data_IF_037596912515
#
_entry.id   IF_037596912515
#
_cell.length_a   1.000
_cell.length_b   1.000
_cell.length_c   1.000
_cell.angle_alpha   90.00
_cell.angle_beta   90.00
_cell.angle_gamma   90.00
#
_symmetry.space_group_name_H-M   'P 1'
#
loop_
_entity.id
_entity.type
_entity.pdbx_description
1 polymer ?
#
# COMPACT_ATOMS: atom_id res chain seq x y z
N UNK A 1 -18.77 4.88 18.26
CA UNK A 1 -17.34 5.16 18.31
C UNK A 1 -16.93 5.34 16.79
N UNK A 2 -16.70 6.67 16.73
CA UNK A 2 -15.86 7.51 15.08
C UNK A 2 -14.88 6.54 14.83
N UNK A 3 -14.24 6.71 13.78
CA UNK A 3 -13.30 6.74 12.98
C UNK A 3 -12.22 7.32 13.63
N UNK A 4 -12.46 8.58 13.92
CA UNK A 4 -11.56 9.87 15.12
C UNK A 4 -11.50 9.28 16.30
N UNK A 5 -11.84 8.28 17.12
CA UNK A 5 -12.02 7.58 18.35
C UNK A 5 -10.83 6.14 18.16
N UNK A 6 -10.94 5.20 16.97
CA UNK A 6 -10.31 4.38 16.58
C UNK A 6 -8.50 5.21 16.35
N UNK A 7 -8.38 6.09 15.44
CA UNK A 7 -7.31 6.76 15.27
C UNK A 7 -6.39 7.05 16.92
N UNK A 8 -7.43 7.84 17.73
CA UNK A 8 -6.62 7.79 19.07
C UNK A 8 -6.70 7.07 20.28
N UNK A 9 -7.43 6.19 19.77
CA UNK A 9 -7.70 4.67 21.02
C UNK A 9 -6.90 3.52 19.98
N UNK A 10 -5.90 3.02 20.36
CA UNK A 10 -5.69 1.93 19.73
C UNK A 10 -6.58 0.53 20.23
N UNK A 11 -6.62 0.71 21.39
CA UNK A 11 -7.79 -0.62 22.06
C UNK A 11 -8.83 -0.37 21.12
N UNK A 12 -9.28 0.52 21.11
CA UNK A 12 -10.77 1.01 20.50
C UNK A 12 -10.69 0.25 18.86
N UNK A 13 -9.57 0.50 18.55
CA UNK A 13 -9.32 0.10 16.95
C UNK A 13 -9.93 -1.45 17.06
N UNK A 14 -9.08 -2.02 17.62
CA UNK A 14 -8.71 -3.66 17.87
C UNK A 14 -9.91 -3.96 18.27
N UNK A 15 -10.73 -3.76 19.64
CA UNK A 15 -12.23 -4.08 19.74
C UNK A 15 -12.99 -4.07 18.85
N UNK A 16 -13.08 -3.39 18.04
CA UNK A 16 -14.24 -2.75 16.92
C UNK A 16 -13.73 -4.08 15.95
N UNK A 17 -12.28 -4.29 15.60
CA UNK A 17 -12.40 -5.67 14.04
C UNK A 17 -12.24 -6.50 14.66
N UNK A 18 -12.32 -7.22 16.37
CA UNK A 18 -12.71 -8.21 16.68
C UNK A 18 -14.24 -8.33 16.67
N UNK A 19 -14.97 -6.71 16.96
CA UNK A 19 -16.43 -7.27 16.78
C UNK A 19 -16.71 -7.48 15.24
N UNK A 20 -15.62 -7.11 14.59
CA UNK A 20 -16.11 -7.01 12.88
C UNK A 20 -16.10 -8.50 12.53
N UNK A 21 -14.52 -9.36 12.95
CA UNK A 21 -14.53 -10.55 12.81
C UNK A 21 -15.90 -11.33 13.68
N UNK A 22 -15.88 -11.06 14.75
CA UNK A 22 -16.84 -12.19 15.37
C UNK A 22 -18.05 -11.96 14.32
N UNK A 23 -18.60 -11.07 13.69
CA UNK A 23 -19.83 -10.94 13.52
C UNK A 23 -19.77 -11.60 12.16
N UNK A 24 -18.84 -10.80 11.20
CA UNK A 24 -18.60 -11.10 9.48
C UNK A 24 -18.17 -12.60 9.47
N UNK A 25 -16.91 -13.12 10.06
CA UNK A 25 -15.88 -13.87 10.47
C UNK A 25 -15.68 -14.51 8.97
N UNK A 26 -14.81 -13.19 8.00
CA UNK A 26 -14.08 -13.59 6.99
C UNK A 26 -12.87 -14.36 7.30
N UNK A 27 -11.86 -14.99 6.39
CA UNK A 27 -10.86 -16.40 6.03
C UNK A 27 -9.86 -15.14 6.51
N UNK A 28 -9.45 -14.04 5.85
CA UNK A 28 -8.68 -12.84 5.82
C UNK A 28 -8.73 -12.21 6.44
N UNK A 29 -8.08 -11.39 7.46
CA UNK A 29 -8.25 -9.97 8.40
C UNK A 29 -7.02 -8.92 8.15
N UNK A 30 -7.45 -7.97 7.60
CA UNK A 30 -6.87 -6.50 7.25
C UNK A 30 -6.48 -5.83 8.66
N UNK A 31 -7.07 -6.30 9.52
CA UNK A 31 -6.85 -5.54 10.98
C UNK A 31 -6.98 -3.53 11.25
N UNK A 32 -6.94 -2.92 12.40
CA UNK A 32 -6.48 -2.00 12.49
C UNK A 32 -5.77 -0.83 11.88
N UNK A 33 -5.24 -1.64 10.70
CA UNK A 33 -4.03 -0.26 10.16
C UNK A 33 -4.59 0.25 9.46
N UNK A 34 -5.45 0.21 9.45
CA UNK A 34 -6.35 1.83 8.12
C UNK A 34 -6.18 2.50 9.40
N UNK A 35 -6.86 2.40 10.41
CA UNK A 35 -6.78 3.43 11.30
C UNK A 35 -5.18 4.26 12.08
N UNK A 36 -4.89 4.90 11.19
CA UNK A 36 -3.82 6.02 11.02
C UNK A 36 -3.19 6.52 12.53
N UNK A 37 -2.27 6.61 13.33
CA UNK A 37 -2.44 7.04 14.83
C UNK A 37 -2.23 8.17 14.70
N UNK A 38 -3.46 8.97 14.78
CA UNK A 38 -3.38 10.46 14.77
C UNK A 38 -2.73 11.41 15.76
N UNK A 39 -1.95 10.97 17.07
CA UNK A 39 -0.84 11.60 18.06
C UNK A 39 0.27 11.20 17.25
N UNK A 40 0.64 10.50 16.22
CA UNK A 40 2.05 10.52 15.38
C UNK A 40 1.78 11.48 14.50
N UNK A 41 0.89 11.56 13.55
CA UNK A 41 0.58 12.30 12.70
C UNK A 41 0.19 13.72 13.07
N UNK A 42 -0.32 14.27 14.23
CA UNK A 42 -0.15 15.73 15.20
C UNK A 42 1.38 15.98 15.49
N UNK A 43 2.36 14.94 15.83
CA UNK A 43 3.45 15.18 16.00
C UNK A 43 4.25 15.65 15.12
N UNK A 44 3.80 14.96 13.69
CA UNK A 44 5.07 15.57 12.09
C UNK A 44 3.85 16.30 11.62
N UNK A 45 3.34 16.24 11.99
CA UNK A 45 2.46 17.53 11.35
C UNK A 45 2.08 17.31 9.79
N UNK A 46 1.70 15.94 9.72
CA UNK A 46 1.49 15.67 8.18
C UNK A 46 0.82 16.70 7.24
N UNK A 47 1.47 16.77 6.01
CA UNK A 47 0.97 17.86 5.39
C UNK A 47 0.24 16.77 4.30
N UNK A 48 0.73 16.04 3.19
CA UNK A 48 0.17 15.04 2.62
C UNK A 48 -1.01 14.14 3.02
N UNK A 49 -1.94 14.30 4.27
CA UNK A 49 -2.75 13.40 4.73
C UNK A 49 -4.24 14.96 5.29
N UNK A 50 -5.62 14.69 5.14
CA UNK A 50 -6.35 15.53 5.87
C UNK A 50 -6.71 13.95 6.58
N UNK A 51 -7.41 13.81 7.43
CA UNK A 51 -7.71 13.14 8.66
C UNK A 51 -8.75 13.55 9.03
N UNK A 52 -9.84 12.80 10.11
CA UNK A 52 -10.77 13.07 10.62
C UNK A 52 -10.66 14.13 11.70
N UNK A 53 -11.22 15.05 12.12
CA UNK A 53 -10.67 16.26 12.86
C UNK A 53 -9.67 17.21 12.06
N UNK A 54 -9.22 16.94 11.21
CA UNK A 54 -8.02 17.51 10.45
C UNK A 54 -8.52 17.87 9.20
N UNK A 55 -9.89 18.80 8.91
CA UNK A 55 -10.80 19.08 7.94
C UNK A 55 -11.67 17.77 7.08
N UNK A 56 -11.65 16.90 7.80
CA UNK A 56 -12.56 15.81 7.12
C UNK A 56 -13.68 15.26 8.39
N UNK A 57 -14.63 14.62 8.18
CA UNK A 57 -15.88 14.45 8.90
C UNK A 57 -15.22 13.49 9.72
N UNK A 58 -15.91 12.85 11.40
CA UNK A 58 -15.18 12.37 11.93
C UNK A 58 -15.34 10.69 11.75
N UNK A 59 -15.92 10.43 10.66
CA UNK A 59 -16.47 8.96 10.15
C UNK A 59 -15.65 8.91 8.49
N UNK A 60 -14.74 9.61 8.32
CA UNK A 60 -14.57 9.76 7.24
C UNK A 60 -13.22 9.45 7.17
N UNK A 61 -12.92 8.49 6.04
CA UNK A 61 -11.21 8.02 6.08
C UNK A 61 -9.95 8.85 5.54
N UNK A 62 -9.14 8.76 5.55
CA UNK A 62 -7.83 10.07 5.12
C UNK A 62 -8.31 10.66 3.55
N UNK A 63 -8.06 11.74 3.67
CA UNK A 63 -7.89 12.06 1.90
C UNK A 63 -5.98 12.69 2.01
N UNK A 64 -5.48 11.69 1.15
CA UNK A 64 -4.42 11.63 0.16
C UNK A 64 -4.69 13.47 -0.12
N UNK A 65 -3.30 14.06 -0.22
CA UNK A 65 -2.82 15.76 -0.85
C UNK A 65 -1.74 15.70 -1.54
N UNK A 66 -1.94 15.15 -2.74
CA UNK A 66 -0.61 15.25 -3.48
C UNK A 66 0.54 16.50 -3.48
N UNK A 67 1.31 16.63 -3.22
CA UNK A 67 2.74 17.40 -3.25
C UNK A 67 3.96 16.81 -4.33
N UNK A 68 4.41 17.65 -4.70
CA UNK A 68 6.01 17.71 -4.75
C UNK A 68 7.04 17.62 -4.08
N UNK A 69 7.90 16.84 -3.71
CA UNK A 69 8.55 16.58 -3.03
C UNK A 69 9.98 16.59 -3.78
N UNK A 70 10.50 16.64 -4.98
CA UNK A 70 11.48 15.86 -5.84
C UNK A 70 10.93 17.34 -6.62
N UNK A 71 12.24 17.82 -7.28
CA UNK A 71 12.05 18.99 -8.53
C UNK A 71 12.41 17.90 -9.60
N UNK A 72 12.42 18.40 -11.21
CA UNK A 72 13.20 17.70 -12.11
C UNK A 72 14.53 17.72 -11.85
N UNK A 73 14.97 18.98 -11.68
CA UNK A 73 16.64 18.80 -11.38
C UNK A 73 17.02 18.19 -10.29
N UNK A 74 16.30 17.25 -9.41
CA UNK A 74 16.96 16.55 -8.02
C UNK A 74 17.10 14.85 -8.44
N UNK A 75 16.55 14.51 -9.34
CA UNK A 75 16.57 13.62 -10.03
C UNK A 75 18.53 13.13 -10.03
N UNK A 76 19.39 13.89 -10.23
CA UNK A 76 20.65 13.47 -10.04
C UNK A 76 20.90 13.10 -8.32
N UNK A 77 20.71 13.80 -8.03
CA UNK A 77 20.99 13.77 -6.79
C UNK A 77 20.14 12.36 -5.64
N UNK A 78 18.84 12.47 -5.69
CA UNK A 78 18.11 11.19 -5.63
C UNK A 78 18.98 9.90 -5.81
N UNK A 79 19.15 9.62 -7.30
CA UNK A 79 19.79 8.29 -7.75
C UNK A 79 20.66 8.56 -7.24
N UNK A 80 21.88 9.18 -6.93
CA UNK A 80 23.18 9.49 -6.33
C UNK A 80 23.16 9.12 -4.90
N UNK A 81 22.42 9.43 -3.84
CA UNK A 81 22.43 9.08 -2.75
C UNK A 81 21.09 9.15 -2.45
N UNK A 82 19.60 8.48 -2.46
CA UNK A 82 18.69 8.40 -2.19
C UNK A 82 18.02 8.56 -0.56
N UNK A 83 19.13 7.55 0.06
CA UNK A 83 18.99 7.92 2.02
C UNK A 83 19.11 9.54 2.66
N UNK A 84 20.59 9.90 1.54
CA UNK A 84 20.66 10.92 2.01
C UNK A 84 19.25 12.58 1.46
N UNK A 85 19.03 12.15 0.46
CA UNK A 85 17.98 12.64 -0.43
C UNK A 85 16.80 12.69 0.61
N UNK A 86 16.42 11.40 0.80
CA UNK A 86 15.02 11.39 1.68
C UNK A 86 15.16 12.00 3.36
N UNK A 87 16.62 11.96 3.69
CA UNK A 87 17.23 12.46 5.45
C UNK A 87 16.62 13.99 5.30
N UNK A 88 17.64 14.44 4.07
CA UNK A 88 17.78 15.69 4.36
C UNK A 88 16.60 16.59 3.33
N UNK A 89 15.98 16.43 2.47
CA UNK A 89 15.12 17.15 1.48
C UNK A 89 13.63 16.27 1.44
N UNK A 90 13.66 15.47 2.06
CA UNK A 90 11.95 14.69 1.66
C UNK A 90 11.11 14.87 2.88
N UNK A 91 11.91 14.42 3.93
CA UNK A 91 11.57 14.74 5.20
C UNK A 91 10.95 15.48 6.03
N UNK A 92 12.21 16.47 5.06
CA UNK A 92 11.56 17.97 6.22
C UNK A 92 10.90 18.84 5.22
N UNK A 93 10.69 18.64 3.86
CA UNK A 93 9.24 18.90 3.22
C UNK A 93 8.07 18.28 3.22
N UNK A 94 7.96 17.25 3.59
CA UNK A 94 7.27 15.97 4.27
C UNK A 94 6.67 16.22 5.60
N UNK A 95 7.35 16.84 6.25
CA UNK A 95 6.63 16.97 8.30
C UNK A 95 7.56 18.16 8.32
N UNK A 96 6.90 19.61 8.57
CA UNK A 96 7.60 20.85 9.44
C UNK A 96 8.32 20.71 10.25
N UNK A 97 7.90 19.64 11.22
CA UNK A 97 8.48 19.62 12.54
C UNK A 97 9.86 18.61 12.31
N UNK A 98 10.03 18.60 11.14
CA UNK A 98 11.62 17.89 11.01
C UNK A 98 12.02 18.89 9.78
N UNK A 99 12.04 19.55 9.59
CA UNK A 99 12.74 20.79 8.56
C UNK A 99 14.22 20.97 9.06
N UNK A 100 14.57 20.73 10.22
CA UNK A 100 15.88 21.37 11.02
C UNK A 100 16.71 19.72 9.99
N UNK A 101 16.32 18.66 9.85
CA UNK A 101 16.70 18.02 8.80
C UNK A 101 17.52 17.91 7.51
N UNK A 102 16.89 19.11 6.96
CA UNK A 102 17.43 20.18 5.78
C UNK A 102 18.93 20.05 6.22
N UNK A 103 19.95 20.38 7.58
CA UNK A 103 21.08 20.63 7.98
C UNK A 103 21.71 19.19 7.99
N UNK A 104 20.99 18.19 7.30
CA UNK A 104 21.72 16.36 7.87
C UNK A 104 23.17 16.74 7.51
N UNK A 105 23.93 16.07 7.44
CA UNK A 105 25.41 16.22 6.84
C UNK A 105 25.07 14.90 6.42
N UNK A 106 25.79 14.90 4.71
CA UNK A 106 25.85 13.46 4.07
C UNK A 106 27.35 12.82 4.34
N UNK A 107 27.04 11.63 4.43
CA UNK A 107 27.98 10.45 5.25
C UNK A 107 29.18 10.67 4.69
N UNK A 108 29.68 11.08 3.50
CA UNK A 108 31.11 11.29 2.96
C UNK A 108 31.68 11.99 4.01
N UNK A 109 30.63 13.04 4.94
CA UNK A 109 31.53 14.32 5.77
C UNK A 109 31.73 13.67 6.81
N UNK A 110 31.87 12.22 7.30
CA UNK A 110 32.13 11.65 8.33
C UNK A 110 33.42 10.88 7.94
N UNK A 111 33.98 10.79 6.56
CA UNK A 111 35.29 9.85 6.22
C UNK A 111 36.18 10.55 6.94
N UNK A 112 37.38 10.14 7.09
CA UNK A 112 38.85 10.95 7.16
C UNK A 112 38.73 11.76 8.58
N UNK A 113 39.17 12.88 8.21
CA UNK A 113 38.90 14.43 8.58
C UNK A 113 37.58 14.70 8.71
N UNK A 114 37.28 14.58 7.55
CA UNK A 114 35.73 14.80 7.59
C UNK A 114 34.38 14.50 8.71
N UNK A 115 35.03 13.54 9.37
CA UNK A 115 33.87 13.21 10.66
C UNK A 115 33.81 14.60 12.14
N UNK A 116 34.96 15.54 11.95
CA UNK A 116 34.53 16.75 12.63
C UNK A 116 34.12 17.82 12.15
N UNK A 117 33.79 17.96 11.41
CA UNK A 117 32.44 18.61 10.39
C UNK A 117 30.89 17.72 10.80
N UNK A 118 30.88 17.01 10.30
CA UNK A 118 29.69 15.51 10.03
C UNK A 118 29.36 15.98 11.98
N UNK A 119 29.75 15.79 12.81
CA UNK A 119 29.44 15.64 13.64
C UNK A 119 28.78 17.50 14.28
N UNK A 120 29.81 18.23 13.79
CA UNK A 120 29.73 19.87 14.08
C UNK A 120 27.93 19.91 13.15
N UNK A 121 27.70 19.46 12.16
CA UNK A 121 26.46 19.75 11.37
C UNK A 121 25.16 19.12 12.47
N UNK A 122 25.92 18.20 12.99
CA UNK A 122 24.42 17.19 13.75
C UNK A 122 24.59 17.96 15.27
N UNK A 123 25.44 18.97 15.80
CA UNK A 123 25.60 20.19 17.11
C UNK A 123 24.83 21.20 16.67
N UNK A 124 23.83 21.39 15.39
CA UNK A 124 23.50 22.59 15.41
C UNK A 124 21.60 22.01 16.02
N UNK A 125 21.14 23.29 16.61
CA UNK A 125 19.95 23.19 17.71
C UNK A 125 19.01 22.77 17.07
N UNK A 126 18.86 23.11 15.27
CA UNK A 126 17.59 22.88 14.61
C UNK A 126 17.75 21.20 13.86
N UNK A 127 18.60 20.56 13.80
CA UNK A 127 18.91 19.03 14.03
C UNK A 127 18.61 18.35 14.53
N UNK A 128 19.16 19.20 15.88
CA UNK A 128 18.72 18.13 17.30
C UNK A 128 17.58 18.11 17.86
N UNK A 129 16.46 19.33 17.58
CA UNK A 129 14.82 19.50 17.52
C UNK A 129 14.54 18.33 17.04
N UNK A 130 14.33 18.28 15.45
CA UNK A 130 14.12 17.56 14.29
C UNK A 130 14.45 16.30 14.70
N UNK A 131 15.62 15.90 15.86
CA UNK A 131 15.99 14.49 15.65
C UNK A 131 14.98 14.25 16.94
N UNK A 132 14.49 15.02 18.10
CA UNK A 132 13.97 14.91 19.31
C UNK A 132 12.33 14.60 18.71
N UNK A 133 11.79 15.90 17.68
CA UNK A 133 10.34 15.62 17.52
C UNK A 133 10.62 14.07 16.43
N UNK A 134 11.34 13.44 15.61
CA UNK A 134 11.47 11.97 15.22
C UNK A 134 11.06 11.12 15.99
N UNK A 135 11.82 11.26 17.43
CA UNK A 135 12.11 10.09 18.25
C UNK A 135 10.74 10.09 18.61
N UNK A 136 10.08 10.95 19.37
CA UNK A 136 8.58 11.08 20.15
C UNK A 136 7.86 10.41 19.01
N UNK A 137 7.31 11.12 17.66
CA UNK A 137 7.21 10.23 16.93
C UNK A 137 6.98 8.69 16.93
N UNK A 138 8.38 8.42 16.50
CA UNK A 138 8.44 7.23 16.45
C UNK A 138 8.27 6.18 17.67
N UNK A 139 8.40 7.03 19.06
CA UNK A 139 7.85 6.33 20.20
C UNK A 139 6.53 6.09 20.02
N UNK A 140 5.60 6.65 19.41
CA UNK A 140 4.09 6.88 19.61
C UNK A 140 3.55 5.75 17.98
N UNK A 141 4.30 5.56 16.74
CA UNK A 141 4.08 4.97 15.92
C UNK A 141 4.65 3.28 16.42
N UNK A 142 5.70 2.93 17.58
CA UNK A 142 6.25 1.74 17.98
C UNK A 142 4.70 1.46 18.95
N UNK A 143 4.03 2.06 19.68
CA UNK A 143 2.53 2.15 20.39
C UNK A 143 1.56 1.50 19.36
N UNK A 144 1.33 2.42 17.92
CA UNK A 144 0.59 2.14 17.16
C UNK A 144 0.94 0.45 16.52
N UNK A 145 2.26 0.21 16.08
CA UNK A 145 2.33 -1.31 15.85
C UNK A 145 2.60 -2.45 16.86
N UNK A 146 3.05 -1.67 17.84
CA UNK A 146 2.61 -2.86 19.26
C UNK A 146 1.14 -3.36 19.22
N UNK A 147 0.46 -2.23 19.10
CA UNK A 147 -1.26 -2.77 19.04
C UNK A 147 -1.80 -3.56 18.34
N UNK A 148 -1.45 -3.61 16.66
CA UNK A 148 -1.49 -4.49 15.44
C UNK A 148 -0.98 -5.38 15.55
N UNK A 149 0.22 -5.69 16.22
CA UNK A 149 0.74 -6.84 16.46
C UNK A 149 0.46 -7.87 17.64
N UNK A 150 -0.37 -7.49 18.46
CA UNK A 150 -1.17 -7.98 19.19
C UNK A 150 -2.42 -8.65 18.58
N UNK A 151 -3.33 -7.94 17.85
CA UNK A 151 -4.60 -8.31 17.16
C UNK A 151 -4.12 -9.11 16.29
N UNK A 152 -2.96 -9.03 15.45
CA UNK A 152 -2.47 -9.70 14.02
C UNK A 152 -2.36 -11.59 15.08
N UNK A 153 -1.68 -11.13 16.29
CA UNK A 153 -1.21 -12.62 17.10
C UNK A 153 -2.75 -13.02 17.63
N UNK A 154 -3.87 -12.32 17.71
CA UNK A 154 -4.47 -12.45 18.69
C UNK A 154 -5.65 -13.69 17.46
N UNK A 155 -5.55 -13.14 16.54
CA UNK A 155 -6.48 -13.57 15.04
C UNK A 155 -5.60 -14.77 14.76
N UNK A 156 -4.48 -14.74 14.43
CA UNK A 156 -3.79 -16.09 13.98
C UNK A 156 -3.98 -17.34 15.22
N UNK A 157 -3.92 -17.01 16.51
CA UNK A 157 -4.62 -17.94 17.03
C UNK A 157 -6.32 -18.45 17.46
N UNK A 158 -6.69 -17.75 16.54
CA UNK A 158 -8.10 -17.59 16.12
C UNK A 158 -7.99 -18.66 15.04
N UNK A 159 -7.62 -18.47 14.11
CA UNK A 159 -6.93 -19.29 12.65
C UNK A 159 -7.63 -18.48 12.18
N UNK A 160 -7.42 -17.12 11.88
CA UNK A 160 -7.47 -15.97 10.77
C UNK A 160 -6.40 -15.32 10.76
N UNK A 161 -5.71 -15.53 9.49
CA UNK A 161 -4.44 -15.30 9.13
C UNK A 161 -4.63 -13.84 8.58
N UNK A 162 -3.55 -12.88 8.69
CA UNK A 162 -3.54 -11.49 8.58
C UNK A 162 -3.65 -11.57 6.95
N UNK A 163 -3.89 -10.62 5.70
CA UNK A 163 -4.02 -10.73 4.37
C UNK A 163 -2.69 -10.06 4.24
N UNK A 164 -2.08 -9.41 4.84
CA UNK A 164 -0.63 -9.22 4.54
C UNK A 164 0.33 -9.58 5.94
N UNK A 165 1.69 -9.43 5.37
CA UNK A 165 3.19 -9.16 6.23
C UNK A 165 4.11 -8.28 5.73
N UNK A 166 3.70 -7.64 4.75
CA UNK A 166 4.35 -6.15 4.42
C UNK A 166 3.66 -5.49 3.52
N UNK A 167 3.88 -4.16 3.65
CA UNK A 167 2.85 -3.22 2.47
C UNK A 167 4.29 -2.71 2.00
N UNK A 168 3.82 -2.78 0.08
CA UNK A 168 4.54 -1.65 -0.47
C UNK A 168 3.80 -1.19 -1.41
N UNK A 169 4.29 -0.90 -2.66
CA UNK A 169 3.80 0.77 -3.56
C UNK A 169 5.09 0.29 -4.95
N UNK A 170 4.33 -0.01 -6.20
CA UNK A 170 5.28 -0.29 -7.32
C UNK A 170 6.36 1.04 -7.71
N UNK A 171 7.26 0.51 -8.25
CA UNK A 171 8.79 1.42 -7.66
C UNK A 171 7.95 3.30 -8.63
N UNK A 172 7.26 2.88 -10.17
CA UNK A 172 6.74 3.81 -10.38
C UNK A 172 5.99 4.81 -9.59
N UNK A 173 5.01 4.49 -8.70
CA UNK A 173 3.95 4.94 -7.75
C UNK A 173 4.80 5.53 -6.58
N UNK A 174 6.26 4.37 -5.67
CA UNK A 174 6.80 5.49 -5.18
C UNK A 174 7.51 6.44 -5.54
N UNK A 175 7.74 6.69 -6.87
CA UNK A 175 8.55 8.14 -7.48
C UNK A 175 7.18 9.33 -7.27
N UNK A 176 5.74 8.33 -7.62
CA UNK A 176 4.66 9.49 -8.42
C UNK A 176 3.87 9.76 -7.17
N UNK A 177 3.52 9.01 -6.28
CA UNK A 177 3.17 9.40 -5.00
C UNK A 177 3.94 10.08 -4.48
N UNK A 178 5.45 9.98 -4.09
CA UNK A 178 5.58 10.22 -2.92
C UNK A 178 6.93 11.53 -3.01
N UNK A 179 7.32 11.50 -4.10
CA UNK A 179 8.40 12.77 -4.83
C UNK A 179 7.66 13.36 -5.78
N UNK A 180 7.36 13.17 -6.59
CA UNK A 180 7.03 13.84 -8.37
C UNK A 180 6.11 14.49 -8.26
N UNK A 181 4.58 13.59 -7.39
CA UNK A 181 3.27 14.15 -8.32
C UNK A 181 3.03 13.83 -9.09
N UNK A 182 2.22 13.42 -9.59
CA UNK A 182 1.08 12.80 -10.43
C UNK A 182 0.89 13.72 -11.73
N UNK A 183 1.03 15.23 -11.84
CA UNK A 183 0.99 15.64 -12.91
C UNK A 183 2.66 15.93 -13.55
N UNK A 184 3.98 16.15 -12.72
CA UNK A 184 4.83 16.15 -12.80
C UNK A 184 5.75 14.59 -13.50
N UNK A 185 5.25 13.39 -12.74
CA UNK A 185 6.10 12.29 -13.27
C UNK A 185 5.23 11.74 -14.78
N UNK A 186 3.94 12.34 -15.23
CA UNK A 186 3.23 12.64 -16.35
C UNK A 186 4.11 13.09 -17.41
N UNK A 187 4.64 14.06 -17.16
CA UNK A 187 5.93 15.13 -17.94
C UNK A 187 7.21 14.54 -17.95
N UNK A 188 7.83 14.33 -16.87
CA UNK A 188 8.80 13.31 -16.97
C UNK A 188 9.07 12.46 -18.12
N UNK A 189 7.84 11.27 -18.12
CA UNK A 189 7.64 10.31 -19.15
C UNK A 189 8.17 10.88 -20.42
N UNK A 190 7.57 11.98 -20.73
CA UNK A 190 7.88 12.77 -22.05
C UNK A 190 9.36 13.56 -22.13
N UNK A 191 9.56 14.17 -21.30
CA UNK A 191 10.64 15.36 -20.98
C UNK A 191 12.02 14.57 -20.40
N UNK A 192 12.12 14.07 -19.58
CA UNK A 192 13.09 13.31 -19.00
C UNK A 192 13.37 11.69 -19.06
N UNK A 193 12.95 10.86 -19.42
CA UNK A 193 12.47 9.23 -19.68
C UNK A 193 13.86 8.62 -19.36
N UNK A 194 15.19 9.29 -19.74
CA UNK A 194 16.31 8.68 -18.55
C UNK A 194 16.40 8.61 -17.45
N UNK A 195 16.48 10.02 -16.71
CA UNK A 195 16.16 10.41 -15.54
C UNK A 195 15.60 9.67 -14.98
N UNK A 196 14.15 9.38 -15.28
CA UNK A 196 12.91 8.72 -14.85
C UNK A 196 13.10 7.27 -14.59
N UNK A 197 13.84 6.58 -15.94
CA UNK A 197 14.32 5.62 -15.67
C UNK A 197 15.11 4.82 -14.58
N UNK A 198 16.44 5.94 -14.47
CA UNK A 198 17.91 5.93 -13.46
C UNK A 198 16.50 5.82 -12.23
N UNK A 199 16.18 6.65 -12.03
CA UNK A 199 15.25 6.65 -10.97
C UNK A 199 14.53 5.85 -10.14
N UNK A 200 13.44 5.01 -11.23
CA UNK A 200 12.86 3.78 -11.39
C UNK A 200 13.70 2.25 -11.02
N UNK A 201 14.66 2.33 -11.36
CA UNK A 201 16.22 1.83 -10.73
C UNK A 201 15.86 1.71 -9.39
N UNK A 202 16.43 3.09 -8.68
CA UNK A 202 16.62 3.26 -7.29
C UNK A 202 15.35 2.64 -6.85
N UNK A 203 13.97 2.81 -6.73
CA UNK A 203 12.65 2.75 -6.62
C UNK A 203 12.46 1.63 -6.30
N UNK A 204 12.82 0.40 -7.37
CA UNK A 204 12.56 -1.15 -7.27
C UNK A 204 13.78 -1.59 -6.45
N UNK A 205 14.81 -1.09 -6.26
CA UNK A 205 15.68 -1.68 -4.60
C UNK A 205 15.15 -0.69 -3.60
N UNK A 206 14.33 0.16 -3.69
CA UNK A 206 13.50 0.59 -2.27
C UNK A 206 12.08 -0.81 -1.82
N UNK A 207 11.90 -0.75 -3.22
CA UNK A 207 10.85 -1.81 -2.92
C UNK A 207 11.11 -3.16 -2.41
N UNK A 208 12.36 -3.52 -3.11
CA UNK A 208 12.65 -4.91 -3.00
C UNK A 208 12.72 -5.03 -1.18
N UNK A 209 13.72 -4.17 -0.85
CA UNK A 209 14.26 -3.81 0.33
C UNK A 209 13.01 -3.95 1.18
N UNK A 210 12.13 -3.20 0.90
CA UNK A 210 10.63 -3.38 1.84
C UNK A 210 9.49 -4.09 1.99
N UNK A 211 9.24 -4.35 0.60
CA UNK A 211 8.68 -5.62 0.55
C UNK A 211 9.33 -7.09 1.64
N UNK A 212 10.44 -7.25 1.14
CA UNK A 212 11.39 -8.20 2.33
C UNK A 212 10.97 -8.10 3.46
N UNK A 213 10.04 -6.96 4.41
CA UNK A 213 9.79 -6.90 5.48
C UNK A 213 8.84 -8.61 6.10
N UNK A 214 8.29 -9.12 4.63
CA UNK A 214 7.15 -10.05 4.60
C UNK A 214 7.73 -11.90 4.87
N UNK A 215 9.56 -11.63 4.61
CA UNK A 215 10.18 -12.78 4.52
C UNK A 215 10.26 -13.69 5.78
N UNK A 216 10.03 -14.75 5.82
CA UNK A 216 9.58 -15.43 7.39
C UNK A 216 8.38 -15.57 8.08
N UNK A 217 7.69 -14.89 7.82
CA UNK A 217 6.42 -14.68 7.98
C UNK A 217 5.79 -16.13 7.29
N UNK A 218 4.46 -16.47 8.59
CA UNK A 218 3.63 -17.63 8.05
C UNK A 218 2.81 -17.98 6.58
N UNK A 219 2.43 -16.87 6.41
CA UNK A 219 1.90 -16.49 5.44
C UNK A 219 2.02 -15.34 4.94
N UNK A 220 3.63 -15.61 3.82
CA UNK A 220 4.24 -14.10 3.41
C UNK A 220 3.53 -13.51 2.50
N UNK A 221 2.32 -12.46 2.48
CA UNK A 221 1.67 -11.59 2.11
C UNK A 221 2.77 -10.37 1.84
N UNK A 222 2.78 -9.78 0.62
CA UNK A 222 3.02 -8.57 0.11
C UNK A 222 2.51 -7.45 -0.73
N UNK A 223 1.55 -6.90 0.34
CA UNK A 223 0.27 -6.26 -0.43
C UNK A 223 1.12 -5.00 -0.99
N UNK A 224 0.62 -4.70 -2.38
CA UNK A 224 1.15 -4.02 -2.91
C UNK A 224 0.20 -3.02 -3.78
N UNK A 225 0.12 -1.37 -3.36
CA UNK A 225 -0.98 -0.64 -3.48
C UNK A 225 -0.47 -0.08 -5.29
N UNK A 226 -1.20 -0.77 -6.24
CA UNK A 226 -1.03 -0.09 -7.61
C UNK A 226 -2.22 0.99 -7.79
N UNK A 227 -1.79 2.02 -8.00
CA UNK A 227 -2.39 3.30 -8.16
C UNK A 227 -1.81 3.46 -9.93
N UNK A 228 -0.50 4.15 -10.11
CA UNK A 228 -0.51 4.57 -11.57
C UNK A 228 -0.53 3.59 -12.68
N UNK A 229 -0.14 2.22 -12.36
CA UNK A 229 -0.50 1.72 -13.75
C UNK A 229 -1.43 1.38 -14.26
N UNK A 230 -2.83 1.90 -13.73
CA UNK A 230 -3.90 1.65 -14.31
C UNK A 230 -3.93 2.08 -15.86
N UNK A 231 -5.50 1.28 -16.27
CA UNK A 231 -5.93 2.06 -17.98
C UNK A 231 -5.90 3.48 -17.64
N UNK A 232 -6.76 3.78 -16.67
CA UNK A 232 -6.99 5.62 -16.67
C UNK A 232 -5.84 6.11 -16.50
N UNK A 233 -4.94 6.13 -15.71
CA UNK A 233 -3.28 6.99 -15.72
C UNK A 233 -2.85 6.98 -16.75
N UNK A 234 -2.22 5.72 -17.59
CA UNK A 234 -1.46 5.91 -18.35
C UNK A 234 -1.72 4.62 -19.61
N UNK A 235 -1.21 4.83 -20.46
CA UNK A 235 -1.25 3.99 -21.82
C UNK A 235 -0.47 2.92 -21.56
N UNK A 236 -0.59 2.13 -22.26
CA UNK A 236 -0.25 0.54 -22.87
C UNK A 236 1.28 0.92 -23.26
N UNK A 237 1.68 1.65 -23.90
CA UNK A 237 2.99 1.75 -24.02
C UNK A 237 3.86 2.62 -22.86
N UNK A 238 3.07 3.29 -22.14
CA UNK A 238 3.74 3.80 -21.57
C UNK A 238 3.84 2.97 -19.95
N UNK A 239 2.60 2.35 -19.94
CA UNK A 239 2.50 1.01 -19.07
C UNK A 239 3.77 0.14 -18.94
N UNK A 240 4.03 -0.38 -20.34
CA UNK A 240 5.28 -1.23 -20.79
C UNK A 240 6.89 -1.15 -21.16
N UNK A 241 6.78 0.26 -20.76
CA UNK A 241 7.98 1.30 -21.24
C UNK A 241 8.33 1.20 -19.09
N UNK A 242 7.67 1.94 -18.24
CA UNK A 242 8.26 2.63 -17.22
C UNK A 242 7.47 2.07 -16.03
N UNK A 243 6.43 1.30 -15.90
CA UNK A 243 5.58 0.58 -15.00
C UNK A 243 6.18 -0.73 -14.85
N UNK A 244 5.25 -1.57 -15.84
CA UNK A 244 5.76 -2.72 -15.92
C UNK A 244 6.96 -4.05 -15.38
N UNK A 245 8.14 -3.32 -16.35
CA UNK A 245 9.63 -3.49 -16.03
C UNK A 245 9.78 -3.24 -14.75
N UNK A 246 9.68 -2.72 -14.25
CA UNK A 246 9.94 -2.22 -12.67
C UNK A 246 9.69 -3.12 -11.68
N UNK A 247 7.80 -2.80 -11.85
CA UNK A 247 7.03 -3.62 -10.64
C UNK A 247 7.18 -5.06 -10.83
N UNK A 248 7.79 -5.35 -12.23
CA UNK A 248 7.41 -6.97 -12.59
C UNK A 248 9.09 -7.70 -11.83
N UNK A 249 9.94 -6.50 -12.08
CA UNK A 249 11.65 -7.13 -11.67
C UNK A 249 11.60 -7.14 -9.92
N UNK A 250 11.05 -5.96 -9.34
CA UNK A 250 11.08 -6.64 -8.04
C UNK A 250 9.65 -7.24 -7.32
N UNK A 251 8.91 -7.47 -8.14
CA UNK A 251 8.13 -9.09 -7.86
C UNK A 251 8.91 -10.25 -7.55
N UNK A 252 9.56 -10.30 -8.80
CA UNK A 252 10.22 -11.67 -9.19
C UNK A 252 11.79 -11.60 -7.88
N UNK A 253 12.17 -10.76 -7.41
CA UNK A 253 12.95 -10.48 -6.45
C UNK A 253 12.56 -10.68 -4.64
N UNK A 254 10.93 -10.42 -4.83
CA UNK A 254 10.19 -10.54 -3.89
C UNK A 254 10.00 -12.47 -3.69
N UNK A 255 9.50 -13.04 -4.93
CA UNK A 255 9.31 -14.42 -5.13
C UNK A 255 10.45 -15.27 -4.80
N UNK A 256 11.79 -14.59 -4.93
CA UNK A 256 12.67 -15.99 -4.85
C UNK A 256 13.14 -15.55 -3.63
N UNK A 257 12.55 -15.02 -2.50
CA UNK A 257 12.65 -14.68 -1.10
C UNK A 257 11.30 -15.69 -0.44
N UNK A 258 10.82 -16.28 -1.48
CA UNK A 258 9.52 -17.03 -0.87
C UNK A 258 8.47 -15.93 -0.42
N UNK A 259 8.66 -14.87 -0.76
CA UNK A 259 7.00 -13.77 -0.48
C UNK A 259 6.29 -14.14 -1.84
N UNK A 260 5.04 -13.79 -1.97
CA UNK A 260 3.83 -13.68 -2.18
C UNK A 260 3.05 -12.59 -2.67
N UNK A 261 3.15 -11.52 -3.65
CA UNK A 261 3.05 -10.33 -3.64
C UNK A 261 1.56 -10.66 -4.62
N UNK A 262 1.01 -9.38 -3.97
CA UNK A 262 -0.41 -9.27 -3.63
C UNK A 262 -0.72 -7.97 -4.13
N UNK A 263 -0.94 -7.77 -5.54
CA UNK A 263 -0.74 -6.71 -6.61
C UNK A 263 -2.61 -6.35 -6.53
N UNK A 264 -2.44 -5.38 -5.80
CA UNK A 264 -3.95 -4.80 -5.41
C UNK A 264 -4.23 -3.59 -6.65
N UNK A 265 -5.06 -3.78 -7.57
CA UNK A 265 -5.73 -2.73 -8.72
C UNK A 265 -6.48 -2.03 -8.37
N UNK A 266 -6.39 -0.68 -8.38
CA UNK A 266 -7.77 0.43 -7.51
C UNK A 266 -8.34 0.61 -9.13
N UNK A 267 -8.18 0.45 -9.99
CA UNK A 267 -8.70 0.84 -11.43
C UNK A 267 -8.80 -0.54 -12.06
N UNK A 268 -9.62 -0.39 -13.51
CA UNK A 268 -9.21 -1.26 -14.61
C UNK A 268 -8.02 -1.43 -15.38
N UNK A 269 -8.20 -2.61 -15.07
CA UNK A 269 -6.09 -3.06 -15.52
C UNK A 269 -6.65 -4.25 -16.91
N UNK A 270 -7.93 -4.47 -17.30
CA UNK A 270 -8.27 -5.35 -18.32
C UNK A 270 -6.91 -5.43 -19.99
N UNK A 271 -6.55 -3.97 -19.78
CA UNK A 271 -5.34 -4.14 -21.21
C UNK A 271 -3.85 -4.26 -20.65
N UNK A 272 -3.93 -4.98 -19.07
CA UNK A 272 -2.90 -4.84 -18.53
C UNK A 272 -2.68 -6.92 -17.93
N UNK A 273 -3.65 -7.31 -18.41
CA UNK A 273 -3.79 -8.89 -18.13
C UNK A 273 -2.73 -9.56 -19.04
N UNK A 274 -2.13 -9.40 -20.16
CA UNK A 274 -1.42 -10.38 -20.66
C UNK A 274 0.16 -9.78 -20.19
N UNK A 275 0.32 -8.74 -19.77
CA UNK A 275 1.73 -8.62 -19.16
C UNK A 275 1.60 -9.05 -18.24
N UNK A 276 0.31 -9.00 -17.14
CA UNK A 276 0.65 -9.47 -15.75
C UNK A 276 0.55 -11.42 -15.31
N UNK A 277 0.74 -11.64 -17.24
CA UNK A 277 0.79 -13.20 -17.05
C UNK A 277 2.42 -13.24 -17.07
N UNK A 278 3.26 -12.46 -17.54
CA UNK A 278 4.53 -13.05 -17.22
C UNK A 278 5.12 -13.07 -16.14
N UNK A 279 4.68 -13.76 -14.96
CA UNK A 279 5.29 -13.70 -13.77
C UNK A 279 5.48 -15.68 -14.01
N UNK A 280 5.97 -16.25 -13.12
CA UNK A 280 5.68 -17.17 -12.09
C UNK A 280 4.91 -18.20 -11.84
N UNK A 281 4.23 -19.13 -12.75
CA UNK A 281 2.87 -19.87 -11.66
C UNK A 281 3.24 -19.86 -10.83
N UNK A 282 1.57 -19.21 -9.97
CA UNK A 282 1.37 -19.80 -9.03
C UNK A 282 1.60 -18.93 -7.71
N UNK A 283 2.50 -17.75 -8.10
CA UNK A 283 3.45 -17.08 -6.77
C UNK A 283 2.92 -15.72 -6.97
N UNK A 284 2.07 -15.07 -7.40
CA UNK A 284 0.81 -13.63 -7.39
C UNK A 284 -0.07 -13.90 -7.53
N UNK A 285 -0.63 -13.23 -6.89
CA UNK A 285 -2.15 -12.47 -6.65
C UNK A 285 -2.37 -11.40 -6.87
N UNK A 286 -3.44 -11.31 -8.57
CA UNK A 286 -3.78 -10.32 -8.71
C UNK A 286 -5.00 -9.71 -8.12
N UNK A 287 -5.35 -8.59 -7.43
CA UNK A 287 -6.82 -8.05 -7.02
C UNK A 287 -6.84 -6.93 -8.22
N UNK A 288 -8.18 -7.38 -8.65
CA UNK A 288 -8.91 -6.62 -9.94
C UNK A 288 -9.93 -5.87 -9.60
N UNK A 289 -10.11 -4.65 -9.75
CA UNK A 289 -11.49 -3.67 -9.07
C UNK A 289 -12.55 -3.68 -10.16
N UNK A 290 -12.17 -2.92 -11.52
CA UNK A 290 -13.58 -2.79 -12.26
C UNK A 290 -13.14 -4.20 -13.82
N UNK A 291 -12.32 -4.74 -13.48
CA UNK A 291 -11.59 -5.35 -14.73
C UNK A 291 -12.77 -6.59 -15.25
N UNK A 292 -13.21 -7.09 -16.11
CA UNK A 292 -13.59 -8.25 -16.33
C UNK A 292 -13.28 -9.73 -15.60
N UNK A 293 -13.97 -9.93 -14.69
CA UNK A 293 -13.17 -11.00 -14.55
C UNK A 293 -13.40 -12.91 -14.88
N UNK A 294 -14.24 -12.88 -16.16
CA UNK A 294 -13.71 -13.80 -17.34
C UNK A 294 -12.99 -13.52 -17.86
N UNK A 295 -12.66 -12.58 -18.59
CA UNK A 295 -11.68 -12.24 -19.31
C UNK A 295 -10.21 -12.29 -18.17
N UNK A 296 -9.89 -11.79 -17.28
CA UNK A 296 -9.00 -11.87 -15.81
C UNK A 296 -8.94 -13.40 -15.82
N UNK A 297 -10.04 -14.57 -15.96
CA UNK A 297 -9.56 -15.84 -15.19
C UNK A 297 -9.41 -16.13 -16.77
N UNK A 298 -9.48 -15.83 -18.05
CA UNK A 298 -9.11 -16.86 -19.24
C UNK A 298 -7.47 -16.21 -19.99
N UNK A 299 -7.00 -14.93 -18.95
CA UNK A 299 -5.66 -14.90 -19.17
C UNK A 299 -5.07 -15.35 -18.17
N UNK A 300 -5.31 -14.80 -17.05
CA UNK A 300 -4.62 -15.41 -15.83
C UNK A 300 -4.48 -16.70 -15.31
N UNK A 301 -5.67 -17.72 -15.30
CA UNK A 301 -6.18 -18.70 -14.76
C UNK A 301 -4.66 -19.50 -14.83
N UNK A 302 -4.16 -20.33 -13.97
CA UNK A 302 -3.18 -21.00 -14.15
C UNK A 302 -2.03 -20.65 -13.95
N UNK A 303 -2.17 -18.89 -14.01
CA UNK A 303 -0.35 -18.55 -13.67
C UNK A 303 -0.67 -17.84 -12.27
N UNK A 304 -1.88 -16.69 -12.03
CA UNK A 304 -1.78 -16.05 -10.77
C UNK A 304 -3.29 -16.46 -10.30
N UNK A 305 -3.48 -16.31 -8.77
CA UNK A 305 -4.55 -16.03 -8.28
C UNK A 305 -5.14 -14.95 -9.06
N UNK A 306 -6.47 -14.43 -8.90
CA UNK A 306 -7.44 -13.37 -8.81
C UNK A 306 -8.32 -13.50 -7.65
N UNK A 307 -8.69 -12.41 -7.17
CA UNK A 307 -9.31 -11.54 -5.90
C UNK A 307 -10.09 -10.55 -6.31
N UNK A 308 -11.23 -10.11 -5.79
CA UNK A 308 -12.36 -8.85 -5.94
C UNK A 308 -13.74 -10.09 -6.60
N UNK A 309 -14.15 -9.03 -7.39
CA UNK A 309 -14.85 -7.77 -6.80
C UNK A 309 -15.95 -7.83 -7.34
N UNK A 310 -16.65 -8.23 -5.82
CA UNK A 310 -17.99 -7.09 -5.77
C UNK A 310 -18.38 -6.08 -6.11
N UNK A 311 -18.82 -5.16 -6.44
CA UNK A 311 -19.26 -3.53 -6.38
C UNK A 311 -19.36 -3.68 -5.42
N UNK A 312 -18.71 -2.33 -4.78
CA UNK A 312 -19.25 -1.51 -3.63
C UNK A 312 -20.68 -0.70 -3.38
N UNK A 313 -21.07 -0.86 -4.72
CA UNK A 313 -22.60 0.00 -4.98
C UNK A 313 -23.67 -0.63 -4.91
N UNK A 314 -23.58 -2.55 -4.87
CA UNK A 314 -24.28 -3.05 -4.65
C UNK A 314 -24.19 -3.68 -2.79
N UNK A 315 -22.88 -3.42 -2.77
CA UNK A 315 -23.04 -4.05 -1.19
C UNK A 315 -23.32 -2.37 -0.11
N UNK A 316 -23.29 -1.01 -1.21
CA UNK A 316 -24.17 -0.46 -0.55
C UNK A 316 -25.36 -0.48 -0.12
N UNK A 317 -26.02 -0.31 -1.95
CA UNK A 317 -27.28 -0.02 -2.19
C UNK A 317 -28.17 -1.30 -2.80
N UNK A 318 -27.76 -2.02 -2.93
CA UNK A 318 -28.31 -3.76 -3.40
C UNK A 318 -28.80 -4.37 -2.39
N UNK A 319 -29.72 -5.12 -2.17
CA UNK A 319 -30.52 -6.49 -1.84
C UNK A 319 -29.33 -7.17 -1.98
N UNK A 320 -29.15 -8.39 -0.25
CA UNK A 320 -28.74 -9.61 -0.49
C UNK A 320 -28.84 -10.18 -1.12
N UNK A 321 -30.13 -10.39 -1.78
CA UNK A 321 -30.11 -11.40 -3.16
C UNK A 321 -29.50 -10.87 -4.11
N UNK A 322 -29.25 -9.68 -4.58
CA UNK A 322 -28.47 -9.21 -5.57
C UNK A 322 -26.97 -9.57 -5.41
N UNK A 323 -26.14 -9.12 -4.41
CA UNK A 323 -25.03 -9.76 -3.20
C UNK A 323 -25.11 -10.98 -4.14
N UNK A 324 -25.60 -12.65 -3.55
CA UNK A 324 -25.54 -13.50 -3.81
C UNK A 324 -25.46 -13.95 -5.05
N UNK A 325 -26.34 -13.46 -6.11
CA UNK A 325 -26.69 -13.43 -7.59
C UNK A 325 -25.28 -13.19 -8.23
N UNK A 326 -24.94 -12.01 -7.62
CA UNK A 326 -23.62 -11.45 -8.09
C UNK A 326 -22.26 -12.42 -7.96
N UNK A 327 -22.15 -12.71 -6.47
CA UNK A 327 -21.10 -13.88 -5.90
C UNK A 327 -21.05 -15.60 -6.41
N UNK A 328 -22.63 -15.70 -7.16
CA UNK A 328 -22.31 -17.02 -7.72
C UNK A 328 -21.80 -16.76 -9.39
N UNK A 329 -22.13 -15.59 -9.92
CA UNK A 329 -21.72 -15.25 -11.31
C UNK A 329 -20.49 -15.39 -11.07
N UNK A 330 -19.66 -15.00 -9.65
CA UNK A 330 -18.03 -15.04 -10.00
C UNK A 330 -17.62 -16.26 -9.55
N UNK A 331 -18.75 -16.76 -8.58
CA UNK A 331 -17.89 -18.48 -8.20
C UNK A 331 -18.02 -19.27 -9.11
N UNK A 332 -18.92 -18.81 -10.31
CA UNK A 332 -18.88 -20.21 -11.78
C UNK A 332 -18.42 -19.88 -12.64
N UNK A 333 -17.52 -18.48 -12.71
CA UNK A 333 -16.73 -18.34 -13.60
C UNK A 333 -15.54 -18.07 -13.23
N UNK A 334 -15.07 -17.20 -12.51
CA UNK A 334 -13.60 -17.06 -11.79
C UNK A 334 -13.23 -17.69 -11.05
N UNK A 335 -14.10 -18.63 -9.95
CA UNK A 335 -13.97 -19.64 -9.09
C UNK A 335 -13.66 -20.52 -10.03
N UNK A 336 -14.48 -21.24 -10.98
CA UNK A 336 -13.97 -22.28 -11.44
C UNK A 336 -12.62 -23.12 -11.45
N UNK A 337 -12.29 -23.93 -11.21
CA UNK A 337 -10.72 -24.57 -11.54
C UNK A 337 -9.74 -23.95 -10.45
N UNK A 338 -10.27 -23.10 -9.45
CA UNK A 338 -9.61 -22.41 -8.22
C UNK A 338 -8.91 -21.38 -8.43
N UNK A 339 -7.97 -20.68 -7.79
CA UNK A 339 -7.28 -19.83 -7.80
C UNK A 339 -7.95 -18.46 -7.91
N UNK A 340 -9.05 -19.04 -7.02
CA UNK A 340 -9.99 -17.27 -6.75
C UNK A 340 -9.98 -17.12 -5.73
N UNK A 341 -10.29 -15.88 -5.17
CA UNK A 341 -10.31 -14.95 -3.74
C UNK A 341 -11.75 -13.74 -3.89
N UNK A 342 -12.66 -14.46 -2.69
CA UNK A 342 -13.66 -13.15 -3.45
C UNK A 342 -13.72 -12.46 -2.44
N UNK A 343 -13.83 -10.86 -3.07
CA UNK A 343 -13.56 -10.19 -2.30
C UNK A 343 -14.51 -8.83 -2.93
N UNK A 344 -14.45 -7.72 -1.77
CA UNK A 344 -15.00 -5.76 -2.87
C UNK A 344 -14.19 -5.52 -3.49
N UNK A 345 -14.58 -4.62 -4.88
CA UNK A 345 -13.94 -4.38 -6.07
C UNK A 345 -12.74 -3.61 -4.97
N UNK A 346 -12.84 -2.07 -4.34
CA UNK A 346 -11.59 -1.43 -3.64
C UNK A 346 -12.28 -1.66 -2.17
N UNK A 347 -11.49 -0.78 -1.62
CA UNK A 347 -11.68 -0.56 -0.51
C UNK A 347 -12.75 -0.18 -0.09
N UNK A 348 -13.90 -0.71 1.07
CA UNK A 348 -15.00 -0.33 1.46
C UNK A 348 -14.67 0.64 2.57
N UNK A 349 -15.66 1.70 2.13
CA UNK A 349 -15.59 3.01 2.56
C UNK A 349 -16.93 2.82 3.58
N UNK A 350 -18.11 2.43 3.05
CA UNK A 350 -19.59 2.03 3.58
C UNK A 350 -19.85 0.81 2.68
N UNK A 351 -20.76 0.00 3.43
CA UNK A 351 -21.72 -1.25 3.28
C UNK A 351 -22.50 -1.20 3.93
N UNK A 352 -23.69 -1.88 3.54
CA UNK A 352 -24.83 -2.67 4.61
C UNK A 352 -24.28 -4.00 5.10
N UNK A 353 -24.30 -4.02 6.81
CA UNK A 353 -23.84 -4.80 7.33
C UNK A 353 -24.53 -6.46 6.47
N UNK A 354 -25.98 -6.56 6.59
CA UNK A 354 -26.26 -7.50 5.91
C UNK A 354 -25.95 -8.14 4.56
N UNK A 355 -25.51 -7.01 3.61
CA UNK A 355 -24.86 -6.94 2.17
C UNK A 355 -23.91 -7.74 2.15
N UNK A 356 -22.68 -7.33 3.21
CA UNK A 356 -21.43 -7.76 3.25
C UNK A 356 -21.48 -9.28 3.91
N UNK A 357 -22.24 -9.26 4.70
CA UNK A 357 -22.44 -10.78 5.24
C UNK A 357 -23.19 -12.11 4.56
N UNK A 358 -23.84 -10.94 3.52
CA UNK A 358 -24.28 -12.38 2.81
C UNK A 358 -23.22 -12.27 1.56
N UNK A 359 -22.68 -11.49 1.30
CA UNK A 359 -21.09 -12.17 0.45
C UNK A 359 -20.56 -12.91 1.42
N UNK A 360 -20.00 -12.82 2.66
CA UNK A 360 -18.96 -13.74 2.96
C UNK A 360 -20.01 -14.87 3.43
N UNK A 361 -21.01 -14.79 3.85
CA UNK A 361 -22.12 -16.45 4.16
C UNK A 361 -22.01 -17.07 3.06
N UNK A 362 -22.48 -16.59 1.94
CA UNK A 362 -22.42 -17.25 0.47
C UNK A 362 -21.63 -17.90 -0.36
N UNK A 363 -20.60 -16.96 -0.17
CA UNK A 363 -18.95 -17.40 -0.67
C UNK A 363 -18.33 -19.04 0.15
N UNK A 364 -19.01 -18.93 1.78
CA UNK A 364 -18.65 -19.99 2.53
C UNK A 364 -19.29 -21.57 2.23
N UNK A 365 -20.37 -21.22 1.86
CA UNK A 365 -21.68 -22.36 1.25
C UNK A 365 -21.51 -22.71 -0.01
N UNK A 366 -21.62 -21.64 -0.69
CA UNK A 366 -21.93 -22.15 -2.33
C UNK A 366 -19.96 -22.31 -3.33
N UNK A 367 -19.14 -21.70 -2.60
CA UNK A 367 -17.62 -21.83 -3.34
C UNK A 367 -17.00 -22.90 -2.73
N UNK A 368 -17.75 -23.73 -2.08
CA UNK A 368 -17.08 -25.15 -1.70
C UNK A 368 -16.47 -25.90 -2.91
N UNK A 369 -14.98 -26.21 -3.36
CA UNK A 369 -14.48 -26.97 -4.26
C UNK A 369 -15.17 -28.16 -3.94
N UNK A 370 -15.42 -29.01 -4.48
CA UNK A 370 -15.73 -30.27 -4.94
C UNK A 370 -14.91 -31.30 -5.73
#
# INVERSE_FOLDING_TARGET
MTFVDAMNDYALAREACHKFQDYFQPDLDFGPILAYPAPAMELLDIKWFKWPGHGLDDNTMYQYIESENMTADEYDEFVYDPSHFLMAKWLPRSFPPLQGLAGWPAVRTFMWFGWTGGFVGLASPDVQQALRNAAAAGEELGRWFASIGQYAGEMVAKGTPQLYAAFDWPPFDIIGDTLRGTRQILADMRRRPDKLHAALEVATRIFVEYGSGAAGAELPLCWIWMHKGTRNFMSDAQFKEFYWPYLRQGMLALIDKGIIPVVYCEADVESRLEDFADVPPGKVIYHVSTTDMVKAKAVLGGIAAIAGNVPNVILLSGTPDDVREYCQKLIDTAGKDGGFIMDAAVMLDEARPENLKAMIDFTKEYGVYR
#
